data_IF_037360887037
#
_entry.id   IF_037360887037
#
_cell.length_a   1.000
_cell.length_b   1.000
_cell.length_c   1.000
_cell.angle_alpha   90.00
_cell.angle_beta   90.00
_cell.angle_gamma   90.00
#
_symmetry.space_group_name_H-M   'P 1'
#
loop_
_entity.id
_entity.type
_entity.pdbx_description
1 polymer ?
#
# COMPACT_ATOMS: atom_id res chain seq x y z
N UNK A 1 -31.18 1.03 20.38
CA UNK A 1 -31.39 -0.43 20.01
C UNK A 1 -30.48 -0.29 18.86
N UNK A 2 -29.98 -1.88 18.96
CA UNK A 2 -29.40 -2.15 17.27
C UNK A 2 -30.56 -2.82 16.62
N UNK A 3 -30.38 -3.25 15.10
CA UNK A 3 -30.89 -3.36 14.35
C UNK A 3 -31.43 -4.32 14.42
N UNK A 4 -31.20 -5.50 15.18
CA UNK A 4 -31.83 -6.64 15.74
C UNK A 4 -33.07 -6.14 17.13
N UNK A 5 -33.10 -4.95 17.04
CA UNK A 5 -34.03 -4.45 18.17
C UNK A 5 -34.06 -4.84 19.55
N UNK A 6 -32.49 -5.00 19.88
CA UNK A 6 -31.69 -5.50 21.22
C UNK A 6 -31.51 -3.54 21.75
N UNK A 7 -31.43 -3.87 23.63
CA UNK A 7 -30.75 -2.76 23.29
C UNK A 7 -29.70 -2.40 23.67
N UNK A 8 -28.75 -1.53 23.57
CA UNK A 8 -27.90 -1.17 23.25
C UNK A 8 -26.93 -0.27 24.74
N UNK A 9 -26.23 -0.93 25.95
CA UNK A 9 -25.69 -0.59 27.30
C UNK A 9 -24.74 0.39 26.51
N UNK A 10 -24.42 1.53 27.43
CA UNK A 10 -23.61 2.61 27.07
C UNK A 10 -23.42 3.28 26.47
N UNK A 11 -24.21 3.68 25.58
CA UNK A 11 -24.41 4.78 24.68
C UNK A 11 -24.63 5.96 25.03
N UNK A 12 -23.85 6.66 24.83
CA UNK A 12 -23.51 7.84 25.06
C UNK A 12 -24.41 9.02 24.42
N UNK A 13 -25.42 9.93 25.21
CA UNK A 13 -26.59 10.53 24.60
C UNK A 13 -26.25 11.92 24.98
N UNK A 14 -25.85 12.75 24.04
CA UNK A 14 -25.10 14.42 24.04
C UNK A 14 -26.44 15.17 23.66
N UNK A 15 -26.77 16.26 24.34
CA UNK A 15 -27.99 17.69 23.90
C UNK A 15 -26.81 18.15 22.79
N UNK A 16 -26.82 18.63 21.56
CA UNK A 16 -25.72 19.40 21.00
C UNK A 16 -26.47 21.10 21.63
N UNK A 17 -24.98 21.47 21.80
CA UNK A 17 -25.05 23.11 22.05
C UNK A 17 -25.37 23.26 23.42
N UNK A 18 -25.33 22.02 24.60
CA UNK A 18 -25.74 22.12 25.69
C UNK A 18 -24.63 20.97 26.59
N UNK A 19 -24.66 21.39 28.27
CA UNK A 19 -23.47 20.28 28.94
C UNK A 19 -24.96 19.10 29.46
N UNK A 20 -26.15 19.00 28.49
CA UNK A 20 -26.78 17.83 29.18
C UNK A 20 -26.57 16.51 28.19
N UNK A 21 -26.95 15.85 28.88
CA UNK A 21 -26.57 14.43 28.26
C UNK A 21 -26.44 13.22 29.34
N UNK A 22 -27.10 11.87 28.65
CA UNK A 22 -27.23 10.42 29.33
C UNK A 22 -26.14 9.67 28.90
N UNK A 23 -25.90 8.47 29.62
CA UNK A 23 -25.56 7.29 29.35
C UNK A 23 -27.04 6.10 29.18
N UNK A 24 -26.71 4.76 28.26
CA UNK A 24 -28.22 4.08 28.27
C UNK A 24 -27.58 3.06 29.19
N UNK A 25 -28.49 2.59 29.66
CA UNK A 25 -28.42 1.48 30.96
C UNK A 25 -28.02 -0.19 30.37
N UNK A 26 -28.54 -0.87 30.93
CA UNK A 26 -28.07 -2.77 30.40
C UNK A 26 -28.95 -2.66 29.47
N UNK A 27 -30.29 -2.00 29.86
CA UNK A 27 -31.50 -2.32 28.58
C UNK A 27 -31.77 -1.23 27.60
N UNK A 28 -30.85 -0.45 27.14
CA UNK A 28 -30.43 0.41 26.47
C UNK A 28 -31.19 1.63 26.38
N UNK A 29 -31.73 2.14 27.55
CA UNK A 29 -32.77 2.89 28.03
C UNK A 29 -32.25 4.39 28.67
N UNK A 30 -32.36 5.10 28.13
CA UNK A 30 -32.14 6.79 28.82
C UNK A 30 -33.10 7.78 29.18
N UNK A 31 -32.67 8.44 29.92
CA UNK A 31 -33.48 9.60 30.35
C UNK A 31 -32.73 11.05 30.62
N UNK A 32 -33.14 12.40 30.00
CA UNK A 32 -32.45 13.33 30.19
C UNK A 32 -33.51 14.57 30.51
N UNK A 33 -33.71 14.84 31.51
CA UNK A 33 -34.51 16.28 31.94
C UNK A 33 -33.69 17.57 31.61
N UNK A 34 -34.56 18.14 30.56
CA UNK A 34 -34.43 19.52 30.63
C UNK A 34 -34.17 19.74 29.24
N UNK A 35 -34.95 18.86 28.33
CA UNK A 35 -34.39 18.74 27.02
C UNK A 35 -35.61 19.36 26.43
N UNK A 36 -35.15 20.83 25.30
CA UNK A 36 -36.72 21.45 24.58
C UNK A 36 -36.98 20.61 23.52
N UNK A 37 -37.91 20.27 23.02
CA UNK A 37 -38.74 20.14 21.82
C UNK A 37 -37.70 21.13 20.44
N UNK A 38 -37.07 20.36 19.95
CA UNK A 38 -36.36 20.86 18.80
C UNK A 38 -34.80 21.14 18.84
N UNK A 39 -34.52 20.50 20.07
CA UNK A 39 -33.39 20.11 20.34
C UNK A 39 -32.51 18.78 19.62
N UNK A 40 -30.90 19.14 18.92
CA UNK A 40 -30.52 17.75 18.31
C UNK A 40 -29.84 16.81 19.39
N UNK A 41 -29.74 15.68 19.51
CA UNK A 41 -29.30 14.53 19.83
C UNK A 41 -28.30 13.93 19.21
N UNK A 42 -26.83 14.07 19.64
CA UNK A 42 -26.21 13.33 19.15
C UNK A 42 -25.76 12.50 20.20
N UNK A 43 -25.84 10.81 19.92
CA UNK A 43 -25.72 9.20 19.78
C UNK A 43 -24.40 8.67 19.52
N UNK A 44 -23.92 8.34 20.11
CA UNK A 44 -22.40 7.68 20.29
C UNK A 44 -22.10 6.24 21.11
N UNK A 45 -22.32 5.32 20.40
CA UNK A 45 -20.86 4.22 21.34
C UNK A 45 -20.47 3.33 20.30
N UNK A 46 -19.80 2.86 21.01
CA UNK A 46 -18.03 1.93 20.44
C UNK A 46 -18.95 0.91 19.38
N UNK A 47 -18.65 0.67 18.47
CA UNK A 47 -19.04 -0.63 17.54
C UNK A 47 -20.52 -0.34 16.77
N UNK A 48 -20.86 1.23 16.60
CA UNK A 48 -21.82 1.69 15.88
C UNK A 48 -21.55 3.30 15.29
N UNK A 49 -22.31 3.59 14.61
CA UNK A 49 -22.45 4.75 13.61
C UNK A 49 -23.03 5.63 14.42
N UNK A 50 -22.03 6.81 14.34
CA UNK A 50 -22.56 8.07 15.21
C UNK A 50 -24.17 8.25 14.78
N UNK A 51 -25.30 8.45 15.44
CA UNK A 51 -26.55 9.03 14.60
C UNK A 51 -26.44 10.79 15.45
N UNK A 52 -27.24 11.41 14.67
CA UNK A 52 -27.90 12.77 14.85
C UNK A 52 -29.51 12.52 15.18
N UNK A 53 -30.03 12.99 16.18
CA UNK A 53 -31.55 13.21 16.20
C UNK A 53 -32.25 14.34 16.56
N UNK A 54 -33.32 14.50 16.28
CA UNK A 54 -34.24 15.93 16.60
C UNK A 54 -35.15 15.55 17.56
N UNK A 55 -35.62 16.02 18.32
CA UNK A 55 -36.29 15.69 19.47
C UNK A 55 -37.75 16.67 18.49
N UNK A 56 -38.87 16.04 17.92
CA UNK A 56 -39.87 16.76 17.54
C UNK A 56 -40.62 16.51 18.71
N UNK A 57 -40.87 15.92 19.39
CA UNK A 57 -42.36 16.14 20.83
C UNK A 57 -41.37 15.15 21.93
N UNK A 58 -42.38 15.32 23.16
CA UNK A 58 -42.17 15.20 24.47
C UNK A 58 -42.30 13.45 24.45
N UNK A 59 -42.97 12.95 23.39
CA UNK A 59 -43.12 11.53 23.21
C UNK A 59 -41.77 10.71 23.27
N UNK A 60 -41.53 9.47 23.80
CA UNK A 60 -40.23 8.60 24.13
C UNK A 60 -39.80 8.37 22.67
N UNK A 61 -38.42 8.33 22.09
CA UNK A 61 -37.66 8.60 21.30
C UNK A 61 -36.99 6.90 20.89
N UNK A 62 -37.31 6.44 20.30
CA UNK A 62 -36.76 5.09 19.48
C UNK A 62 -35.28 5.36 18.51
N UNK A 63 -34.35 5.10 19.20
CA UNK A 63 -32.79 5.50 17.89
C UNK A 63 -32.70 4.08 17.32
N UNK A 64 -32.35 3.72 16.24
CA UNK A 64 -31.72 2.51 16.41
C UNK A 64 -30.66 2.96 15.40
N UNK A 65 -29.39 2.24 15.89
CA UNK A 65 -28.02 2.43 15.24
C UNK A 65 -27.48 1.42 14.62
N UNK A 66 -26.95 1.80 13.51
CA UNK A 66 -26.02 0.68 12.55
C UNK A 66 -24.87 0.02 12.78
N UNK A 67 -24.72 -0.98 13.19
CA UNK A 67 -23.37 -1.57 13.75
C UNK A 67 -22.59 -1.25 12.69
N UNK A 68 -21.26 -0.45 13.22
CA UNK A 68 -19.64 0.05 12.43
C UNK A 68 -19.10 -1.07 12.82
N UNK A 69 -18.73 -2.08 11.80
CA UNK A 69 -17.56 -2.29 12.18
C UNK A 69 -16.71 -1.66 12.49
N UNK A 70 -16.16 -2.19 14.22
CA UNK A 70 -14.88 -1.17 15.06
C UNK A 70 -14.06 -0.92 13.89
N UNK A 71 -13.56 0.20 13.37
CA UNK A 71 -12.35 -0.41 12.62
C UNK A 71 -11.07 -0.66 13.82
N UNK A 72 -10.57 -2.03 14.43
CA UNK A 72 -9.81 -2.00 15.14
C UNK A 72 -8.54 -1.87 14.23
N UNK A 73 -9.00 -0.35 14.41
CA UNK A 73 -7.60 0.18 13.31
C UNK A 73 -6.55 0.25 14.53
N UNK A 74 -6.20 0.19 15.69
CA UNK A 74 -5.46 0.65 16.77
C UNK A 74 -5.25 -0.56 17.84
N UNK A 75 -4.75 -1.80 16.69
CA UNK A 75 -4.24 -3.18 17.66
C UNK A 75 -2.83 -3.71 16.58
N UNK A 76 -2.89 -2.57 15.22
CA UNK A 76 -2.22 -2.30 14.48
C UNK A 76 -1.10 -2.39 14.55
N UNK A 77 0.08 -3.11 14.21
CA UNK A 77 1.44 -2.79 14.58
C UNK A 77 1.82 -1.00 14.89
N UNK A 78 1.19 -0.90 16.27
CA UNK A 78 1.38 0.06 16.50
C UNK A 78 3.20 0.92 16.70
N UNK A 79 3.84 -0.03 16.72
CA UNK A 79 5.19 -0.04 16.90
C UNK A 79 6.07 0.95 15.85
N UNK A 80 5.53 0.73 14.61
CA UNK A 80 6.01 1.26 13.46
C UNK A 80 4.83 2.26 12.79
N UNK A 81 3.66 2.36 13.52
CA UNK A 81 3.21 3.95 12.82
C UNK A 81 2.79 4.79 13.65
N UNK A 82 3.00 5.93 13.02
CA UNK A 82 2.87 7.37 13.57
C UNK A 82 1.33 7.59 14.05
N UNK A 83 0.45 7.88 15.00
CA UNK A 83 -0.52 9.00 15.33
C UNK A 83 -0.22 10.04 16.06
N UNK A 84 -1.82 10.84 15.76
CA UNK A 84 -2.30 12.23 15.88
C UNK A 84 -1.33 12.63 17.33
N UNK A 85 -1.22 11.04 18.14
CA UNK A 85 -0.03 11.62 19.28
C UNK A 85 1.34 11.73 19.39
N UNK A 86 1.39 11.12 18.00
CA UNK A 86 2.82 11.26 17.56
C UNK A 86 3.14 12.54 17.02
N UNK A 87 4.76 13.24 17.51
CA UNK A 87 5.38 14.57 17.14
C UNK A 87 6.45 14.51 15.79
N UNK A 88 5.42 13.25 14.55
CA UNK A 88 6.06 13.17 13.70
C UNK A 88 4.86 13.48 12.41
N UNK A 89 5.71 14.33 11.52
CA UNK A 89 4.43 15.09 10.48
C UNK A 89 4.60 13.01 9.39
N UNK A 90 3.28 12.53 9.42
CA UNK A 90 3.04 11.48 8.72
C UNK A 90 1.77 12.27 7.42
N UNK A 91 1.46 10.86 6.28
CA UNK A 91 0.33 11.08 5.50
C UNK A 91 0.01 9.24 5.58
N UNK A 92 -1.58 9.15 5.40
CA UNK A 92 -1.95 7.98 5.37
C UNK A 92 -2.70 7.62 3.72
N UNK A 93 -2.16 6.82 3.22
CA UNK A 93 -2.82 6.81 1.74
C UNK A 93 -3.93 5.54 2.13
N UNK A 94 -5.14 5.52 2.13
CA UNK A 94 -5.91 4.38 1.84
C UNK A 94 -6.09 3.44 0.46
N UNK A 95 -6.32 2.43 0.79
CA UNK A 95 -6.83 1.59 -0.21
C UNK A 95 -7.51 2.00 -1.48
N UNK A 96 -8.41 3.06 -1.51
CA UNK A 96 -9.07 3.31 -2.49
C UNK A 96 -7.93 4.69 -3.33
N UNK A 97 -7.48 5.46 -2.79
CA UNK A 97 -6.54 6.15 -3.09
C UNK A 97 -5.38 5.55 -3.96
N UNK A 98 -5.14 4.39 -3.01
CA UNK A 98 -3.78 3.85 -3.88
C UNK A 98 -4.63 2.80 -4.60
N UNK A 99 -5.89 2.43 -5.13
CA UNK A 99 -6.09 1.78 -6.50
C UNK A 99 -6.50 2.57 -7.77
N UNK A 100 -6.84 4.04 -7.06
CA UNK A 100 -7.35 4.98 -8.35
C UNK A 100 -6.04 5.40 -8.74
N UNK A 101 -4.86 5.19 -8.11
CA UNK A 101 -3.68 5.87 -8.61
C UNK A 101 -2.88 5.18 -9.17
N UNK A 102 -2.71 3.68 -8.80
CA UNK A 102 -1.53 2.55 -9.15
C UNK A 102 -1.86 2.18 -10.29
N UNK A 103 -2.88 1.90 -11.36
CA UNK A 103 -3.00 1.54 -12.53
C UNK A 103 -1.56 0.52 -12.83
N UNK A 104 -0.98 0.38 -13.69
CA UNK A 104 -0.35 -0.56 -14.16
C UNK A 104 1.29 -0.16 -13.10
N UNK A 105 1.73 1.12 -12.59
CA UNK A 105 2.99 1.79 -11.66
C UNK A 105 2.74 0.79 -10.57
N UNK A 106 4.67 1.54 -10.02
CA UNK A 106 5.27 0.44 -8.78
C UNK A 106 4.40 1.04 -7.91
N UNK A 107 4.20 0.84 -6.63
CA UNK A 107 3.87 1.52 -5.40
C UNK A 107 4.36 2.82 -5.40
N UNK A 108 5.62 3.13 -5.22
CA UNK A 108 6.12 4.45 -5.15
C UNK A 108 5.35 5.23 -6.00
N UNK A 109 5.00 5.03 -7.04
CA UNK A 109 4.22 6.38 -7.77
C UNK A 109 3.11 6.79 -7.44
N UNK A 110 2.35 6.05 -7.03
CA UNK A 110 1.10 6.24 -5.87
C UNK A 110 1.40 6.99 -4.84
N UNK A 111 2.26 7.40 -4.82
CA UNK A 111 3.38 8.38 -3.02
C UNK A 111 3.26 9.56 -3.72
N UNK A 112 3.05 9.89 -5.29
CA UNK A 112 3.30 11.36 -5.56
C UNK A 112 2.29 12.01 -5.37
N UNK A 113 1.10 11.57 -4.51
CA UNK A 113 0.03 12.43 -3.96
C UNK A 113 0.86 13.01 -2.54
N UNK A 114 1.20 12.49 -1.60
CA UNK A 114 2.02 12.70 -0.59
C UNK A 114 2.85 13.97 -0.23
N UNK A 115 2.44 15.29 0.05
CA UNK A 115 3.55 16.36 0.29
C UNK A 115 5.08 15.78 0.64
N UNK A 116 5.91 16.71 0.07
CA UNK A 116 7.17 15.95 0.08
C UNK A 116 7.96 14.74 -0.41
N UNK A 117 7.14 14.18 -1.31
CA UNK A 117 7.54 13.12 -1.88
C UNK A 117 7.45 12.76 -3.24
N UNK A 118 8.24 12.62 -4.06
CA UNK A 118 8.78 12.53 -5.40
C UNK A 118 9.20 10.95 -6.14
N UNK A 119 8.33 10.47 -6.22
CA UNK A 119 8.37 9.34 -6.72
C UNK A 119 8.54 9.22 -8.63
N UNK A 120 9.41 8.31 -8.88
CA UNK A 120 10.05 8.67 -10.76
C UNK A 120 10.15 6.80 -11.11
N UNK A 121 9.51 6.96 -12.40
CA UNK A 121 10.03 5.66 -12.81
C UNK A 121 11.11 5.61 -13.83
N UNK A 122 11.67 5.17 -13.69
CA UNK A 122 13.42 4.53 -13.79
C UNK A 122 13.18 3.21 -14.92
N UNK A 123 14.05 3.66 -16.12
CA UNK A 123 14.49 2.50 -17.20
C UNK A 123 13.51 2.00 -17.73
N UNK A 124 12.33 2.97 -17.57
CA UNK A 124 10.79 2.83 -18.72
C UNK A 124 10.45 1.09 -18.31
N UNK A 125 10.62 0.43 -17.79
CA UNK A 125 10.16 -0.63 -17.77
C UNK A 125 9.34 -0.90 -16.05
N UNK A 126 8.52 -2.13 -15.89
CA UNK A 126 7.96 -2.49 -14.45
C UNK A 126 9.32 -2.55 -13.20
N UNK A 127 8.71 -1.92 -12.25
CA UNK A 127 10.13 -2.76 -10.99
C UNK A 127 10.96 -1.27 -11.04
N UNK A 128 10.98 -0.41 -11.70
CA UNK A 128 12.40 0.37 -11.39
C UNK A 128 12.06 1.69 -10.61
N UNK A 129 10.68 1.55 -9.90
CA UNK A 129 10.43 2.83 -9.28
C UNK A 129 11.51 3.73 -8.68
N UNK A 130 11.73 4.70 -8.24
CA UNK A 130 12.55 5.25 -7.21
C UNK A 130 11.89 6.23 -5.83
N UNK A 131 12.46 6.22 -5.03
CA UNK A 131 11.28 7.46 -4.03
C UNK A 131 12.51 7.89 -3.63
N UNK A 132 12.03 9.49 -2.92
CA UNK A 132 12.43 10.77 -2.58
C UNK A 132 11.61 11.02 -1.89
N UNK A 133 12.05 11.53 -0.42
CA UNK A 133 11.70 12.03 0.91
C UNK A 133 12.09 13.23 1.48
N UNK A 134 11.64 14.62 1.17
CA UNK A 134 12.59 16.13 1.66
C UNK A 134 13.64 15.35 1.04
N UNK A 135 14.05 15.28 0.12
CA UNK A 135 15.13 15.45 -1.04
C UNK A 135 15.99 13.88 -0.93
N UNK A 136 15.86 13.34 0.20
CA UNK A 136 16.65 12.10 0.53
C UNK A 136 16.37 11.15 -0.40
N UNK A 137 17.21 10.10 -1.05
CA UNK A 137 16.37 9.13 -2.10
C UNK A 137 16.16 7.23 -0.78
N UNK A 138 15.61 6.74 -1.61
CA UNK A 138 15.08 5.61 -0.96
C UNK A 138 16.07 4.90 -0.34
N UNK A 139 17.56 5.04 -0.62
CA UNK A 139 18.43 4.18 0.59
C UNK A 139 18.20 4.74 1.93
N UNK A 140 17.89 6.56 2.41
CA UNK A 140 17.80 6.48 3.24
C UNK A 140 16.04 6.97 3.82
N UNK A 141 15.33 5.85 3.12
CA UNK A 141 13.99 5.89 4.01
C UNK A 141 13.94 4.62 3.77
N UNK A 142 13.07 4.35 5.35
CA UNK A 142 12.71 3.10 5.75
C UNK A 142 11.97 2.49 4.95
N UNK A 143 11.78 1.57 4.00
CA UNK A 143 10.50 0.68 3.26
C UNK A 143 10.27 -0.19 4.13
N UNK A 144 8.65 -0.47 4.53
CA UNK A 144 7.98 -1.71 5.32
C UNK A 144 7.15 -2.45 5.01
N UNK A 145 6.90 -3.74 5.03
CA UNK A 145 5.36 -4.46 4.91
C UNK A 145 5.40 -4.90 6.33
N UNK A 146 4.06 -4.06 6.54
CA UNK A 146 4.01 -4.61 7.91
C UNK A 146 5.12 -4.65 9.01
N UNK A 147 5.20 -3.24 9.06
CA UNK A 147 6.56 -2.99 10.01
C UNK A 147 8.05 -3.97 9.78
N UNK A 148 7.85 -4.66 8.61
CA UNK A 148 9.20 -5.63 8.44
C UNK A 148 9.83 -4.62 7.08
N UNK A 149 11.10 -4.32 7.46
CA UNK A 149 11.81 -3.59 6.88
C UNK A 149 12.68 -4.58 5.11
N UNK A 150 11.77 -4.00 4.21
CA UNK A 150 12.43 -4.49 2.60
C UNK A 150 13.21 -3.51 2.17
N UNK A 151 14.16 -2.77 2.62
CA UNK A 151 15.40 -2.61 1.86
C UNK A 151 16.72 -3.27 1.75
N UNK A 152 17.03 -3.59 0.88
CA UNK A 152 18.13 -4.43 0.32
C UNK A 152 19.21 -4.03 1.38
N UNK A 153 20.12 -5.03 2.03
CA UNK A 153 20.71 -4.73 3.33
C UNK A 153 22.07 -4.58 2.90
N UNK A 154 22.59 -4.82 2.01
CA UNK A 154 23.77 -4.53 1.46
C UNK A 154 24.40 -3.27 0.69
N UNK A 155 22.49 -2.68 0.13
CA UNK A 155 22.97 -1.12 -0.75
C UNK A 155 22.05 -0.17 -0.11
N UNK A 156 20.91 -0.70 0.76
CA UNK A 156 19.54 0.04 1.04
C UNK A 156 18.78 0.33 -0.14
N UNK A 157 18.95 -0.28 -1.44
CA UNK A 157 17.52 0.03 -2.65
C UNK A 157 16.36 -1.07 -1.87
N UNK A 158 15.06 -0.31 -2.30
CA UNK A 158 14.26 -1.29 -3.05
C UNK A 158 14.04 -1.84 -4.00
N UNK A 159 14.01 -2.68 -4.64
CA UNK A 159 13.65 -3.62 -6.02
C UNK A 159 12.33 -3.47 -5.98
N UNK A 160 11.68 -2.64 -6.41
CA UNK A 160 10.29 -3.21 -6.58
C UNK A 160 9.41 -4.27 -7.39
N UNK A 161 10.59 -4.46 -8.13
CA UNK A 161 9.77 -5.81 -8.92
C UNK A 161 9.83 -6.94 -8.23
N UNK A 162 10.40 -7.28 -7.39
CA UNK A 162 10.64 -8.51 -5.98
C UNK A 162 8.88 -8.00 -5.07
N UNK A 163 8.16 -6.80 -5.07
CA UNK A 163 7.32 -6.63 -4.45
C UNK A 163 6.17 -6.25 -5.18
N UNK A 164 5.59 -7.21 -6.59
CA UNK A 164 4.86 -7.20 -7.30
C UNK A 164 3.66 -7.38 -7.14
N UNK A 165 2.41 -7.05 -6.91
CA UNK A 165 1.33 -6.72 -6.76
C UNK A 165 1.18 -7.34 -4.99
N UNK A 166 1.78 -6.52 -4.01
CA UNK A 166 1.43 -6.37 -3.20
C UNK A 166 0.59 -4.80 -2.85
N UNK A 167 1.25 -4.12 -4.00
CA UNK A 167 -0.67 -2.91 -3.61
C UNK A 167 -1.54 -3.56 -3.85
N UNK A 168 -2.13 -4.81 -4.91
CA UNK A 168 -3.64 -5.29 -4.69
C UNK A 168 -4.01 -5.38 -3.63
N UNK A 169 -3.25 -5.95 -2.32
CA UNK A 169 -3.60 -6.56 -1.12
C UNK A 169 -3.30 -5.50 -0.12
N UNK A 170 -2.86 -4.25 -0.12
CA UNK A 170 -2.55 -3.43 0.98
C UNK A 170 -3.93 -2.85 1.49
N UNK A 171 -3.77 -2.52 2.33
CA UNK A 171 -5.20 -1.94 3.29
C UNK A 171 -4.74 -0.68 3.25
N UNK A 172 -3.78 -0.02 3.54
CA UNK A 172 -3.00 1.46 3.71
C UNK A 172 -1.39 1.30 3.21
N UNK A 173 -1.07 2.51 3.25
CA UNK A 173 0.34 3.13 3.25
C UNK A 173 0.50 4.24 4.26
N UNK A 174 1.36 4.01 4.89
CA UNK A 174 1.93 5.31 6.12
C UNK A 174 3.09 5.82 5.73
N UNK A 175 2.86 7.51 5.43
CA UNK A 175 4.07 8.08 5.24
C UNK A 175 4.62 8.80 5.96
N UNK A 176 5.84 8.28 7.18
CA UNK A 176 6.79 9.42 7.71
C UNK A 176 7.50 10.39 7.15
N UNK A 177 7.52 11.44 7.73
CA UNK A 177 8.23 12.67 7.45
C UNK A 177 9.44 13.10 8.00
N UNK A 178 10.98 12.71 7.81
CA UNK A 178 12.14 13.04 8.70
C UNK A 178 12.47 11.56 9.82
N UNK A 179 12.99 12.20 10.78
CA UNK A 179 13.40 11.08 11.80
C UNK A 179 11.94 10.55 12.02
N UNK A 180 12.05 9.01 12.09
CA UNK A 180 10.97 8.44 12.76
C UNK A 180 10.71 7.75 14.08
N UNK A 181 9.93 8.46 14.61
CA UNK A 181 9.93 8.12 16.09
C UNK A 181 10.17 6.62 16.25
N UNK A 182 10.70 5.77 15.91
CA UNK A 182 10.67 4.36 15.21
C UNK A 182 11.67 4.09 15.86
N UNK A 183 12.19 3.13 17.14
CA UNK A 183 13.48 1.97 17.40
C UNK A 183 13.84 1.64 15.92
N UNK A 184 13.74 1.78 14.71
CA UNK A 184 14.12 1.31 13.16
C UNK A 184 15.38 0.74 13.19
N UNK A 185 15.96 -0.16 12.92
CA UNK A 185 17.66 -0.59 13.06
C UNK A 185 18.47 -0.13 10.56
N UNK A 186 16.99 0.32 10.03
CA UNK A 186 17.09 0.75 9.22
C UNK A 186 17.25 2.40 8.67
N UNK A 187 17.82 2.91 7.51
CA UNK A 187 18.32 4.71 7.94
C UNK A 187 17.15 4.75 7.62
N UNK A 188 16.19 5.93 8.28
CA UNK A 188 15.51 6.71 8.09
C UNK A 188 15.35 7.98 8.03
N UNK A 189 16.35 8.75 8.05
CA UNK A 189 16.38 9.92 7.69
C UNK A 189 15.75 10.80 7.03
N UNK A 190 15.27 10.37 5.76
CA UNK A 190 14.07 10.98 4.87
C UNK A 190 13.06 10.45 5.28
N UNK A 191 12.50 9.61 6.01
CA UNK A 191 11.31 9.13 6.63
C UNK A 191 11.08 7.69 6.61
N UNK A 192 9.58 6.87 6.94
CA UNK A 192 9.68 5.94 6.83
C UNK A 192 8.60 5.52 5.79
N UNK A 193 8.11 4.20 4.80
CA UNK A 193 7.08 4.28 4.57
C UNK A 193 6.90 2.76 4.86
N UNK A 194 5.75 2.50 5.26
CA UNK A 194 5.10 1.42 6.06
C UNK A 194 4.01 1.16 4.82
N UNK A 195 3.57 -0.06 4.43
CA UNK A 195 2.61 -0.90 3.41
C UNK A 195 2.37 -2.03 4.32
N UNK A 196 0.61 -1.25 4.62
CA UNK A 196 0.13 -2.72 5.45
C UNK A 196 -0.95 -3.53 4.94
N UNK A 197 -1.12 -4.69 4.83
CA UNK A 197 -1.87 -6.04 4.12
C UNK A 197 -2.35 -6.77 5.33
N UNK A 198 -3.44 -5.80 6.09
CA UNK A 198 -4.25 -6.49 7.47
C UNK A 198 -4.98 -7.05 6.74
N UNK A 199 -5.36 -8.68 6.56
CA UNK A 199 -6.29 -9.43 6.81
C UNK A 199 -7.75 -9.25 7.24
N UNK A 200 -7.80 -8.79 8.64
CA UNK A 200 -9.30 -8.53 8.92
C UNK A 200 -9.49 -6.59 8.62
N UNK A 201 -8.57 -6.07 8.25
CA UNK A 201 -8.90 -4.76 7.56
C UNK A 201 -9.77 -4.71 6.44
N UNK A 202 -10.05 -6.36 6.05
CA UNK A 202 -10.50 -5.91 4.82
C UNK A 202 -11.88 -6.59 4.45
N UNK A 203 -13.00 -6.05 3.73
CA UNK A 203 -14.41 -6.53 4.17
C UNK A 203 -14.02 -8.07 3.45
N UNK A 204 -15.25 -8.48 3.65
CA UNK A 204 -15.36 -10.12 3.51
C UNK A 204 -16.14 -10.02 1.46
N UNK A 205 -15.21 -10.02 0.57
CA UNK A 205 -15.62 -10.13 -0.68
C UNK A 205 -14.37 -11.15 -1.83
N UNK A 206 -14.87 -11.06 -2.86
CA UNK A 206 -13.87 -11.51 -4.42
C UNK A 206 -13.87 -10.58 -4.82
N UNK A 207 -12.97 -10.27 -5.56
CA UNK A 207 -12.45 -9.21 -6.85
C UNK A 207 -11.66 -9.96 -7.77
N UNK A 208 -12.73 -9.47 -9.42
CA UNK A 208 -11.67 -9.82 -10.24
C UNK A 208 -11.59 -8.33 -10.85
N UNK A 209 -9.98 -7.34 -11.41
CA UNK A 209 -9.54 -6.91 -11.60
C UNK A 209 -9.13 -7.18 -12.82
N UNK A 210 -9.25 -6.61 -13.75
CA UNK A 210 -8.76 -6.25 -15.25
C UNK A 210 -8.10 -5.12 -15.83
N UNK A 211 -6.77 -5.27 -15.79
CA UNK A 211 -6.53 -3.76 -16.12
C UNK A 211 -5.60 -3.71 -17.20
N UNK A 212 -5.97 -3.29 -18.75
CA UNK A 212 -5.18 -3.16 -20.21
C UNK A 212 -5.03 -1.78 -19.94
N UNK A 213 -3.62 -1.67 -20.61
CA UNK A 213 -2.94 -0.29 -21.29
C UNK A 213 -2.15 -0.80 -22.22
N UNK A 214 -1.33 0.31 -22.38
CA UNK A 214 -0.45 1.00 -23.64
C UNK A 214 0.51 -0.14 -24.08
N UNK A 215 1.38 -0.62 -24.87
CA UNK A 215 2.30 -1.39 -25.57
C UNK A 215 2.01 -2.60 -24.88
N UNK A 216 0.87 -3.64 -25.31
CA UNK A 216 0.10 -4.82 -24.63
C UNK A 216 0.39 -4.77 -23.43
N UNK A 217 0.09 -3.90 -22.67
CA UNK A 217 -0.16 -4.22 -20.99
C UNK A 217 -1.43 -4.95 -20.41
N UNK A 218 -0.87 -6.13 -19.84
CA UNK A 218 -2.55 -6.49 -19.63
C UNK A 218 -1.76 -6.95 -18.17
N UNK A 219 -2.74 -6.60 -17.18
CA UNK A 219 -2.59 -7.22 -15.49
C UNK A 219 -3.98 -7.55 -15.25
N UNK A 220 -4.30 -9.02 -14.46
CA UNK A 220 -5.35 -9.28 -14.17
C UNK A 220 -5.13 -10.16 -12.42
N UNK A 221 -5.82 -9.06 -11.80
CA UNK A 221 -5.64 -9.87 -10.27
C UNK A 221 -7.30 -10.32 -9.97
N UNK A 222 -6.78 -11.41 -9.04
CA UNK A 222 -7.66 -12.46 -7.92
C UNK A 222 -7.60 -11.58 -6.94
N UNK A 223 -8.68 -11.45 -6.20
CA UNK A 223 -8.11 -11.23 -4.84
C UNK A 223 -9.47 -12.06 -3.94
N UNK A 224 -9.72 -12.80 -2.68
CA UNK A 224 -10.77 -12.98 -1.87
C UNK A 224 -10.19 -12.76 -0.57
N UNK A 225 -11.41 -11.95 0.44
CA UNK A 225 -10.99 -12.09 1.45
C UNK A 225 -12.21 -12.88 2.64
N UNK A 226 -11.92 -13.35 3.27
CA UNK A 226 -13.13 -13.67 4.28
C UNK A 226 -14.23 -12.68 4.82
N UNK A 227 -13.18 -11.48 5.36
CA UNK A 227 -13.49 -10.77 6.55
C UNK A 227 -13.37 -11.61 7.56
N UNK A 228 -13.76 -10.86 8.93
CA UNK A 228 -13.59 -11.07 10.39
C UNK A 228 -14.72 -12.76 10.41
N UNK A 229 -14.02 -13.87 10.78
CA UNK A 229 -15.08 -14.87 10.85
C UNK A 229 -14.52 -15.72 12.24
N UNK A 230 -15.16 -17.19 12.93
CA UNK A 230 -15.32 -17.36 14.09
C UNK A 230 -15.20 -16.57 15.27
N UNK A 231 -16.05 -15.85 15.73
CA UNK A 231 -16.69 -14.70 16.65
C UNK A 231 -15.41 -13.63 16.12
N UNK A 232 -15.01 -12.86 15.02
CA UNK A 232 -14.69 -11.74 15.16
C UNK A 232 -12.80 -12.10 15.59
N UNK A 233 -12.61 -13.35 15.16
CA UNK A 233 -11.03 -13.54 15.58
C UNK A 233 -10.02 -14.31 14.97
N UNK A 234 -11.24 -14.30 13.37
CA UNK A 234 -9.88 -15.16 12.04
C UNK A 234 -10.57 -14.34 10.97
N UNK A 235 -9.17 -13.99 10.73
CA UNK A 235 -9.74 -13.41 8.88
C UNK A 235 -8.34 -13.79 7.68
N UNK A 236 -9.07 -14.10 6.73
CA UNK A 236 -8.02 -14.63 5.72
C UNK A 236 -8.04 -13.87 4.31
N UNK A 237 -6.65 -13.76 3.95
CA UNK A 237 -6.64 -13.28 2.52
C UNK A 237 -5.94 -13.79 1.87
N UNK A 238 -6.35 -13.78 0.50
CA UNK A 238 -5.54 -14.15 -0.93
C UNK A 238 -5.56 -13.15 -1.91
N UNK A 239 -4.67 -13.67 -2.73
CA UNK A 239 -4.37 -12.77 -3.82
C UNK A 239 -3.71 -13.63 -5.14
N UNK A 240 -3.48 -13.53 -6.31
CA UNK A 240 -2.98 -13.72 -7.38
C UNK A 240 -2.94 -13.03 -8.48
N UNK A 241 -1.69 -12.41 -9.02
CA UNK A 241 -1.93 -11.18 -9.89
C UNK A 241 -0.52 -11.89 -11.29
N UNK A 242 -1.41 -11.70 -11.95
CA UNK A 242 -0.82 -12.12 -13.87
C UNK A 242 -0.24 -10.60 -14.26
N UNK A 243 1.04 -10.25 -14.88
CA UNK A 243 1.24 -9.45 -15.54
C UNK A 243 2.11 -9.28 -16.57
N UNK A 244 1.74 -8.79 -17.82
CA UNK A 244 2.21 -8.77 -19.13
C UNK A 244 2.60 -7.39 -19.60
N UNK A 245 3.43 -7.08 -20.58
CA UNK A 245 3.37 -6.29 -21.13
C UNK A 245 4.63 -5.64 -22.06
N UNK A 246 4.79 -5.02 -23.21
CA UNK A 246 5.65 -4.84 -24.17
C UNK A 246 6.26 -3.75 -23.23
N UNK A 247 6.48 -2.65 -22.66
CA UNK A 247 7.28 -1.58 -22.12
C UNK A 247 6.90 -0.57 -22.82
N UNK A 248 7.35 0.57 -22.46
CA UNK A 248 7.31 1.89 -23.64
C UNK A 248 8.51 2.14 -24.27
N UNK A 249 9.51 1.17 -23.76
CA UNK A 249 11.09 1.19 -24.51
C UNK A 249 10.97 -0.35 -25.39
N UNK A 250 12.29 0.05 -26.89
CA UNK A 250 12.00 -1.73 -26.52
C UNK A 250 12.86 -1.78 -26.14
N UNK A 251 12.91 -3.63 -25.31
CA UNK A 251 13.49 -4.32 -24.61
C UNK A 251 13.22 -4.27 -22.97
N UNK A 252 11.88 -3.24 -22.80
CA UNK A 252 11.89 -3.42 -21.25
C UNK A 252 10.11 -4.15 -20.94
N UNK A 253 10.28 -5.24 -21.90
CA UNK A 253 9.22 -6.17 -21.44
C UNK A 253 9.10 -6.14 -20.41
N UNK A 254 7.54 -6.71 -19.33
CA UNK A 254 7.44 -7.36 -18.43
C UNK A 254 6.38 -8.84 -18.48
N UNK A 255 7.02 -9.93 -17.56
CA UNK A 255 6.46 -10.81 -17.69
C UNK A 255 6.25 -11.37 -16.19
N UNK A 256 5.06 -11.31 -15.40
CA UNK A 256 5.34 -11.71 -13.79
C UNK A 256 4.15 -12.14 -13.69
N UNK A 257 4.52 -12.79 -12.09
CA UNK A 257 3.00 -13.63 -11.54
C UNK A 257 3.58 -13.08 -10.27
N UNK A 258 2.19 -13.06 -9.46
CA UNK A 258 2.37 -12.01 -7.76
C UNK A 258 1.14 -13.14 -7.70
N UNK A 259 1.87 -13.81 -6.15
CA UNK A 259 0.59 -14.11 -4.72
C UNK A 259 1.08 -13.77 -3.61
N UNK A 260 0.17 -13.57 -2.81
CA UNK A 260 -0.32 -13.20 -1.47
C UNK A 260 -1.29 -14.27 -0.41
N UNK A 261 -0.84 -14.19 0.40
CA UNK A 261 -1.50 -15.00 1.29
C UNK A 261 -1.35 -14.34 2.96
N UNK A 262 -2.57 -13.99 3.26
CA UNK A 262 -2.60 -13.45 4.75
C UNK A 262 -3.54 -13.99 5.54
N UNK A 263 -3.15 -14.28 6.95
CA UNK A 263 -3.82 -14.77 7.76
C UNK A 263 -3.77 -13.43 9.09
N UNK A 264 -4.73 -13.27 9.79
CA UNK A 264 -4.79 -12.54 10.75
C UNK A 264 -5.87 -13.08 12.07
N UNK A 265 -5.83 -13.63 13.18
CA UNK A 265 -5.76 -13.97 14.46
C UNK A 265 -5.72 -13.14 15.32
N UNK A 266 -7.16 -13.09 16.03
CA UNK A 266 -7.22 -12.54 17.30
C UNK A 266 -7.69 -13.01 18.46
N UNK A 267 -6.53 -13.34 19.45
CA UNK A 267 -6.62 -14.31 20.50
C UNK A 267 -7.33 -13.89 21.48
N UNK A 268 -7.37 -12.35 21.75
CA UNK A 268 -8.45 -11.41 22.31
C UNK A 268 -7.12 -10.13 22.78
N UNK A 269 -8.19 -9.30 23.38
CA UNK A 269 -7.76 -7.94 23.12
C UNK A 269 -5.99 -7.16 23.27
N UNK A 270 -5.29 -8.16 23.68
CA UNK A 270 -3.82 -7.72 23.95
C UNK A 270 -3.37 -8.89 23.15
N UNK A 271 -4.04 -9.84 22.34
CA UNK A 271 -2.85 -10.63 21.95
C UNK A 271 -3.47 -11.08 20.41
N UNK A 272 -2.44 -10.86 19.28
CA UNK A 272 -2.47 -10.61 17.55
C UNK A 272 -1.74 -11.25 16.73
N UNK A 273 -2.00 -11.83 15.93
CA UNK A 273 -1.22 -13.14 15.47
C UNK A 273 -1.18 -12.56 13.92
N UNK A 274 -0.46 -12.85 13.34
CA UNK A 274 -0.17 -11.98 12.19
C UNK A 274 0.63 -12.91 11.34
N UNK A 275 0.24 -13.57 9.87
CA UNK A 275 0.80 -14.54 8.99
C UNK A 275 0.50 -14.22 7.83
N UNK A 276 1.97 -13.93 6.98
CA UNK A 276 1.59 -13.17 5.88
C UNK A 276 2.92 -14.14 4.85
N UNK A 277 2.52 -14.61 3.47
CA UNK A 277 3.50 -15.23 2.51
C UNK A 277 3.00 -14.45 0.97
N UNK A 278 4.64 -13.98 0.37
CA UNK A 278 4.26 -13.58 -0.46
C UNK A 278 5.04 -13.83 -1.42
N UNK A 279 4.75 -14.09 -2.74
CA UNK A 279 5.91 -13.90 -4.14
C UNK A 279 5.81 -13.58 -5.07
N UNK A 280 6.34 -12.72 -5.94
CA UNK A 280 6.67 -12.19 -7.12
C UNK A 280 7.39 -12.44 -8.38
N UNK A 281 7.54 -13.90 -8.39
CA UNK A 281 8.56 -14.28 -10.09
C UNK A 281 7.75 -13.46 -10.87
N UNK A 282 9.38 -13.15 -11.51
CA UNK A 282 9.24 -12.27 -12.70
C UNK A 282 10.37 -12.12 -13.78
N UNK A 283 10.19 -11.83 -15.15
CA UNK A 283 11.03 -11.46 -16.09
C UNK A 283 10.56 -10.66 -16.63
N UNK A 284 11.47 -9.45 -16.68
CA UNK A 284 11.52 -8.18 -17.17
C UNK A 284 12.73 -7.88 -17.96
N UNK A 285 12.50 -6.65 -19.10
CA UNK A 285 13.66 -6.42 -19.58
C UNK A 285 13.91 -5.07 -19.01
N UNK A 286 14.75 -4.59 -19.12
CA UNK A 286 15.23 -3.22 -18.30
C UNK A 286 16.01 -2.19 -19.06
N UNK A 287 15.83 -0.69 -19.17
CA UNK A 287 16.81 0.17 -19.77
C UNK A 287 17.61 0.43 -18.37
N UNK A 288 18.88 0.85 -18.27
CA UNK A 288 19.36 1.19 -17.34
C UNK A 288 19.37 3.02 -17.86
N UNK A 289 19.57 3.61 -16.64
CA UNK A 289 18.95 4.88 -16.89
C UNK A 289 20.96 5.78 -17.28
N UNK A 290 21.75 5.37 -17.54
CA UNK A 290 22.62 5.89 -17.90
C UNK A 290 23.02 4.50 -19.07
N UNK A 291 23.35 4.99 -20.24
CA UNK A 291 23.64 4.85 -21.08
C UNK A 291 24.63 5.92 -21.71
N UNK A 292 25.74 4.89 -22.75
CA UNK A 292 26.78 5.93 -23.24
C UNK A 292 26.07 6.27 -25.08
N UNK A 293 26.12 7.08 -24.83
CA UNK A 293 25.19 7.63 -26.31
C UNK A 293 25.55 7.09 -27.87
N UNK A 294 27.54 6.54 -27.49
CA UNK A 294 27.40 5.54 -28.26
C UNK A 294 27.20 3.94 -28.88
N UNK A 295 26.56 4.01 -27.79
CA UNK A 295 25.50 2.77 -27.58
C UNK A 295 24.69 2.76 -28.82
N UNK A 296 24.44 4.03 -29.11
CA UNK A 296 23.02 4.37 -30.15
C UNK A 296 23.61 5.00 -31.01
N UNK A 297 24.94 5.41 -31.05
CA UNK A 297 25.59 5.86 -32.41
C UNK A 297 26.56 5.36 -32.93
N UNK A 298 27.09 4.53 -33.92
CA UNK A 298 27.61 3.91 -34.72
C UNK A 298 28.92 4.52 -34.85
N UNK A 299 28.86 6.06 -35.31
CA UNK A 299 29.77 6.65 -35.76
C UNK A 299 30.65 7.71 -34.66
N UNK A 300 29.60 7.66 -33.74
CA UNK A 300 30.14 8.79 -32.60
C UNK A 300 31.30 7.77 -31.80
N UNK A 301 30.58 6.21 -31.92
CA UNK A 301 31.63 5.09 -31.13
C UNK A 301 32.90 5.21 -31.35
N UNK A 302 32.79 5.31 -32.92
CA UNK A 302 33.57 4.98 -34.02
C UNK A 302 34.94 5.79 -33.98
N UNK A 303 34.54 6.98 -33.46
CA UNK A 303 35.07 8.78 -33.18
C UNK A 303 35.79 8.67 -31.82
N UNK A 304 35.65 7.41 -30.60
CA UNK A 304 36.30 7.93 -29.12
C UNK A 304 37.86 7.44 -29.67
N UNK A 305 38.40 7.77 -28.76
CA UNK A 305 40.26 7.18 -28.91
C UNK A 305 40.45 5.71 -28.24
N UNK A 306 39.18 5.47 -27.67
CA UNK A 306 39.26 3.87 -26.81
C UNK A 306 38.01 3.20 -27.39
N UNK A 307 37.70 3.47 -28.62
CA UNK A 307 37.28 2.43 -29.85
C UNK A 307 37.77 1.02 -29.92
N UNK A 308 37.29 0.10 -29.52
CA UNK A 308 37.68 -1.27 -29.84
C UNK A 308 37.59 -2.23 -30.55
N UNK A 309 37.56 -2.07 -31.85
CA UNK A 309 37.03 -3.28 -33.12
C UNK A 309 35.61 -2.99 -33.36
N UNK A 310 35.05 -4.50 -33.77
CA UNK A 310 33.76 -4.29 -34.62
C UNK A 310 32.90 -4.45 -33.58
N UNK A 311 32.06 -3.25 -33.30
CA UNK A 311 30.98 -3.58 -32.70
C UNK A 311 30.32 -4.81 -33.65
N UNK A 312 29.73 -5.93 -33.19
CA UNK A 312 28.94 -6.79 -33.28
C UNK A 312 27.53 -6.72 -33.06
N UNK A 313 26.58 -7.00 -33.84
CA UNK A 313 25.32 -6.12 -33.71
C UNK A 313 24.51 -7.17 -32.76
N UNK A 314 24.15 -6.73 -31.48
CA UNK A 314 23.32 -7.22 -30.61
C UNK A 314 22.47 -8.20 -31.08
N UNK A 315 22.40 -9.14 -31.06
CA UNK A 315 20.75 -10.26 -31.42
C UNK A 315 20.13 -9.42 -30.51
N UNK A 316 18.94 -9.09 -30.92
CA UNK A 316 17.35 -8.87 -30.48
C UNK A 316 16.95 -10.11 -30.01
N UNK A 317 17.58 -10.18 -28.19
CA UNK A 317 17.33 -11.41 -27.63
C UNK A 317 15.77 -10.51 -26.98
N UNK A 318 14.68 -11.31 -27.55
CA UNK A 318 13.54 -10.85 -27.07
C UNK A 318 12.87 -11.79 -25.86
N UNK A 319 12.28 -12.05 -25.45
CA UNK A 319 11.44 -12.70 -24.28
C UNK A 319 11.89 -13.77 -24.12
N UNK A 320 12.35 -14.30 -24.78
CA UNK A 320 13.29 -16.09 -24.99
C UNK A 320 14.66 -16.15 -24.82
N UNK A 321 15.23 -14.52 -24.43
CA UNK A 321 16.43 -14.97 -23.73
C UNK A 321 16.20 -15.16 -22.25
N UNK A 322 16.65 -16.52 -22.11
CA UNK A 322 17.17 -17.07 -20.52
C UNK A 322 18.04 -16.84 -20.14
N UNK A 323 18.45 -14.97 -20.25
CA UNK A 323 20.11 -15.20 -19.86
C UNK A 323 20.66 -14.16 -18.38
N UNK A 324 21.62 -14.71 -17.57
CA UNK A 324 21.93 -13.99 -16.82
C UNK A 324 23.46 -13.73 -17.85
N UNK A 325 23.51 -14.38 -18.95
CA UNK A 325 24.65 -14.16 -19.81
C UNK A 325 24.63 -12.80 -20.79
N UNK A 326 25.19 -11.74 -20.33
CA UNK A 326 25.84 -11.35 -21.50
C UNK A 326 25.67 -12.09 -22.98
N UNK A 327 25.16 -11.95 -23.78
CA UNK A 327 25.26 -12.46 -25.25
C UNK A 327 26.40 -11.37 -25.74
N UNK A 328 26.82 -10.44 -25.66
CA UNK A 328 27.28 -9.10 -25.75
C UNK A 328 29.49 -9.83 -26.00
N UNK A 329 29.92 -9.00 -26.84
CA UNK A 329 31.25 -9.29 -26.65
C UNK A 329 31.90 -8.18 -25.98
N UNK A 330 33.44 -8.97 -24.95
CA UNK A 330 33.95 -8.52 -24.27
C UNK A 330 34.07 -6.94 -24.53
N UNK A 331 34.51 -6.45 -26.26
CA UNK A 331 34.24 -5.38 -26.27
C UNK A 331 33.22 -4.65 -26.45
N UNK A 332 31.67 -5.34 -27.08
CA UNK A 332 30.84 -4.51 -26.96
C UNK A 332 30.44 -4.33 -25.47
N UNK A 333 30.47 -5.11 -24.49
CA UNK A 333 30.27 -4.64 -23.10
C UNK A 333 31.77 -3.64 -22.47
N UNK A 334 32.35 -3.74 -23.32
CA UNK A 334 33.72 -2.10 -23.05
C UNK A 334 33.38 -0.87 -23.45
N UNK A 335 32.15 -0.74 -24.44
CA UNK A 335 31.85 0.19 -25.06
C UNK A 335 30.25 0.61 -24.62
N UNK A 336 29.48 -0.41 -24.07
CA UNK A 336 28.58 -0.21 -22.94
C UNK A 336 29.05 0.36 -21.62
N UNK A 337 30.03 -0.29 -21.33
CA UNK A 337 30.33 -0.29 -19.85
C UNK A 337 29.79 -1.30 -18.95
N UNK A 338 29.75 -1.15 -17.41
CA UNK A 338 28.71 -2.24 -16.65
C UNK A 338 28.04 -2.39 -16.49
N UNK A 339 26.84 -1.18 -17.23
CA UNK A 339 25.52 -1.39 -17.03
C UNK A 339 24.45 -1.90 -18.13
N UNK A 340 24.80 -3.20 -18.59
CA UNK A 340 23.93 -3.67 -19.38
C UNK A 340 23.49 -4.86 -19.45
N UNK A 341 23.14 -5.35 -18.44
CA UNK A 341 22.41 -6.64 -17.84
C UNK A 341 21.10 -6.46 -17.53
#
# INVERSE_FOLDING_TARGET
LNESGSGIAGANIVVDDTDLGAASDESGEFSIDGVMVGSSLTISVIGYSQENVFVDSDEPLSITLIATAVEFSDIEVLASRASEKTAVAYTDVTKEQIALRLGSQDIPLAMNLVPSVYATNQGGGAGDARINVRGFNQRNVAVMINGIPVNDMENGWVFWSNWDGVADVTSSIQMQKGLSAQNLATPSIGGSMNIVTDAAALERGGSFKQEVGAWGFLKSTISYNTGLMLDDKLALSAALVRKTGDGYYTGTWTDAWAYFFGATYNLNEQHRFQFYALGAPQRHGQNLYRLNIASLDRAYAESLDDYYGDVSEIPECGRDCSGTGSTVSDEAAALLGDQQW
#
